data_IF_185881066588
#
_entry.id   IF_185881066588
#
_cell.length_a   1.000
_cell.length_b   1.000
_cell.length_c   1.000
_cell.angle_alpha   90.00
_cell.angle_beta   90.00
_cell.angle_gamma   90.00
#
_symmetry.space_group_name_H-M   'P 1'
#
loop_
_entity.id
_entity.type
_entity.pdbx_description
1 polymer ?
#
# COMPACT_ATOMS: atom_id res chain seq x y z
N UNK A 1 42.32 75.39 -23.57
CA UNK A 1 41.65 76.28 -23.90
C UNK A 1 39.87 76.44 -24.39
N UNK A 2 38.82 77.17 -23.91
CA UNK A 2 37.88 77.46 -23.81
C UNK A 2 37.34 75.72 -22.95
N UNK A 3 36.42 75.83 -22.21
CA UNK A 3 35.71 76.64 -21.45
C UNK A 3 33.96 76.96 -22.10
N UNK A 4 32.80 76.29 -21.91
CA UNK A 4 31.68 76.33 -22.39
C UNK A 4 30.38 75.70 -21.19
N UNK A 5 30.29 75.76 -20.44
CA UNK A 5 29.13 76.74 -19.46
C UNK A 5 27.77 75.46 -19.42
N UNK A 6 26.92 75.23 -18.45
CA UNK A 6 26.41 74.73 -18.19
C UNK A 6 24.82 75.94 -18.15
N UNK A 7 23.86 74.63 -18.41
CA UNK A 7 22.47 75.23 -17.86
C UNK A 7 21.72 74.03 -17.14
N UNK A 8 21.08 74.25 -16.62
CA UNK A 8 19.94 73.79 -15.81
C UNK A 8 18.81 73.84 -16.41
N UNK A 9 17.75 73.14 -16.52
CA UNK A 9 16.53 72.94 -16.55
C UNK A 9 15.57 71.88 -15.40
N UNK A 10 15.26 72.80 -14.91
CA UNK A 10 14.79 71.89 -14.04
C UNK A 10 12.77 71.98 -14.03
N UNK A 11 12.51 70.64 -14.60
CA UNK A 11 11.14 70.06 -14.81
C UNK A 11 10.40 69.20 -13.85
N UNK A 12 9.33 70.00 -12.90
CA UNK A 12 8.66 69.19 -11.93
C UNK A 12 7.72 68.43 -12.60
N UNK A 13 7.51 66.77 -12.06
CA UNK A 13 6.94 65.64 -12.41
C UNK A 13 6.09 65.34 -11.46
N UNK A 14 4.99 65.82 -11.31
CA UNK A 14 3.58 64.98 -10.54
C UNK A 14 3.73 63.95 -10.22
N UNK A 15 3.99 63.59 -9.02
CA UNK A 15 3.60 61.84 -8.57
C UNK A 15 2.39 61.36 -8.78
N UNK A 16 1.34 60.79 -9.53
CA UNK A 16 -0.03 60.16 -9.63
C UNK A 16 0.81 58.95 -8.67
N UNK A 17 0.58 58.58 -6.94
CA UNK A 17 -0.01 57.43 -6.69
C UNK A 17 -1.16 56.94 -7.74
N UNK A 18 -0.76 55.65 -8.32
CA UNK A 18 -1.53 54.55 -8.75
C UNK A 18 -1.65 53.28 -7.63
N UNK A 19 -2.50 53.08 -7.05
CA UNK A 19 -2.90 52.55 -6.01
C UNK A 19 -3.39 51.44 -6.50
N UNK A 20 -2.26 50.16 -7.15
CA UNK A 20 -2.34 49.18 -7.37
C UNK A 20 -2.33 48.23 -6.45
N UNK A 21 -3.90 47.67 -6.05
CA UNK A 21 -4.16 46.92 -5.25
C UNK A 21 -3.83 45.12 -5.62
N UNK A 22 -2.96 45.35 -4.47
CA UNK A 22 -2.39 43.14 -4.65
C UNK A 22 -2.93 42.74 -4.66
N UNK A 23 -3.68 41.80 -5.59
CA UNK A 23 -4.85 40.90 -5.38
C UNK A 23 -3.78 40.04 -5.61
N UNK A 24 -3.21 39.17 -4.37
CA UNK A 24 -2.66 37.91 -4.42
C UNK A 24 -3.33 36.92 -5.01
N UNK A 25 -3.03 36.91 -6.26
CA UNK A 25 -3.22 35.39 -6.96
C UNK A 25 -1.72 34.88 -6.38
N UNK A 26 -1.85 33.33 -5.94
CA UNK A 26 -1.02 32.97 -5.93
C UNK A 26 -0.79 32.07 -7.22
N UNK A 27 -0.21 32.51 -8.14
CA UNK A 27 0.22 31.96 -8.98
C UNK A 27 1.01 30.57 -9.51
N UNK A 28 0.18 29.69 -9.68
CA UNK A 28 0.63 28.34 -9.40
C UNK A 28 2.01 28.42 -10.36
N UNK A 29 3.26 28.34 -10.24
CA UNK A 29 4.03 27.96 -11.12
C UNK A 29 3.27 26.96 -12.04
N UNK A 30 3.09 27.30 -13.20
CA UNK A 30 2.98 26.48 -14.50
C UNK A 30 4.04 25.57 -14.06
N UNK A 31 3.78 23.80 -14.29
CA UNK A 31 4.78 22.63 -15.38
C UNK A 31 5.44 22.98 -15.70
N UNK A 32 6.71 23.53 -16.18
CA UNK A 32 7.60 23.88 -17.05
C UNK A 32 8.49 22.57 -17.66
N UNK A 33 8.75 21.65 -16.45
CA UNK A 33 9.39 20.06 -16.70
C UNK A 33 9.03 19.17 -17.96
N UNK A 34 9.66 19.17 -19.01
CA UNK A 34 9.03 18.52 -20.37
C UNK A 34 9.31 16.88 -20.34
N UNK A 35 9.52 16.40 -18.94
CA UNK A 35 9.55 14.92 -18.52
C UNK A 35 9.09 15.01 -17.12
N UNK A 36 8.40 13.55 -17.03
CA UNK A 36 7.93 13.18 -15.39
C UNK A 36 8.37 11.27 -15.46
N UNK A 37 9.47 10.72 -14.16
CA UNK A 37 9.19 9.39 -13.98
C UNK A 37 8.55 9.06 -12.95
N UNK A 38 7.46 8.36 -12.93
CA UNK A 38 7.10 7.44 -12.11
C UNK A 38 7.78 6.13 -11.51
N UNK A 39 8.20 5.81 -10.37
CA UNK A 39 9.09 3.98 -10.08
C UNK A 39 7.93 3.45 -9.33
N UNK A 40 7.35 2.64 -9.82
CA UNK A 40 6.38 1.81 -8.82
C UNK A 40 6.03 0.58 -9.34
N UNK A 41 5.47 -0.44 -8.65
CA UNK A 41 5.33 -1.76 -8.95
C UNK A 41 4.30 -2.25 -9.21
N UNK A 42 3.66 -1.16 -9.97
CA UNK A 42 1.82 -1.45 -10.64
C UNK A 42 2.04 -1.65 -12.20
N UNK A 43 3.14 -3.04 -12.23
CA UNK A 43 2.78 -3.53 -13.37
C UNK A 43 1.91 -4.44 -14.45
N UNK A 44 1.17 -4.37 -13.65
CA UNK A 44 0.17 -6.04 -14.54
C UNK A 44 -0.84 -6.16 -13.87
N UNK A 45 -2.28 -6.04 -14.30
CA UNK A 45 -3.56 -6.39 -14.16
C UNK A 45 -4.15 -5.10 -13.40
N UNK A 46 -5.29 -5.31 -12.00
CA UNK A 46 -6.05 -4.31 -11.95
C UNK A 46 -4.79 -2.81 -11.11
N UNK A 47 -3.83 -3.48 -10.49
CA UNK A 47 -3.05 -2.75 -10.42
C UNK A 47 -2.21 -1.69 -11.18
N UNK A 48 -1.87 -2.11 -12.88
CA UNK A 48 -1.62 -1.36 -14.27
C UNK A 48 -2.47 -0.54 -14.45
N UNK A 49 -3.99 -0.86 -14.22
CA UNK A 49 -5.29 -0.24 -14.24
C UNK A 49 -5.94 0.95 -13.81
N UNK A 50 -5.41 0.45 -12.48
CA UNK A 50 -5.63 1.90 -11.25
C UNK A 50 -4.28 2.99 -11.79
N UNK A 51 -3.16 2.73 -11.98
CA UNK A 51 -2.16 3.40 -12.00
C UNK A 51 -2.53 4.34 -13.71
N UNK A 52 -3.14 3.39 -14.97
CA UNK A 52 -3.42 3.62 -16.06
C UNK A 52 -4.19 5.10 -15.98
N UNK A 53 -5.43 4.88 -15.29
CA UNK A 53 -6.31 5.77 -14.95
C UNK A 53 -5.78 6.99 -14.55
N UNK A 54 -4.81 7.27 -13.67
CA UNK A 54 -4.19 8.37 -12.89
C UNK A 54 -2.96 8.90 -14.59
N UNK A 55 -2.15 8.33 -14.72
CA UNK A 55 -1.63 8.51 -15.94
C UNK A 55 -2.35 9.11 -17.06
N UNK A 56 -3.17 8.63 -17.58
CA UNK A 56 -4.39 9.38 -18.30
C UNK A 56 -4.58 10.80 -18.11
N UNK A 57 -5.44 11.19 -17.00
CA UNK A 57 -5.42 12.38 -15.99
C UNK A 57 -4.42 13.04 -15.63
N UNK A 58 -3.02 12.92 -15.76
CA UNK A 58 -1.72 13.27 -15.75
C UNK A 58 -1.43 13.73 -16.83
N UNK A 59 -1.82 12.94 -18.03
CA UNK A 59 -1.17 13.36 -19.50
C UNK A 59 -2.08 14.30 -20.05
N UNK A 60 -3.46 14.55 -20.09
CA UNK A 60 -4.76 15.16 -20.32
C UNK A 60 -4.17 16.78 -19.63
N UNK A 61 -3.96 16.50 -18.27
CA UNK A 61 -3.27 18.51 -17.66
C UNK A 61 -1.98 18.24 -17.98
N UNK A 62 -1.27 17.79 -18.53
CA UNK A 62 0.29 18.12 -18.86
C UNK A 62 0.50 17.35 -20.33
N UNK A 63 -0.54 18.05 -21.08
CA UNK A 63 0.14 17.63 -22.58
C UNK A 63 1.14 17.77 -23.22
N UNK A 64 2.38 18.51 -22.11
CA UNK A 64 3.68 19.08 -22.86
C UNK A 64 4.49 18.35 -21.98
N UNK A 65 4.74 17.24 -20.96
CA UNK A 65 5.40 16.51 -20.09
C UNK A 65 5.15 15.57 -20.88
N UNK A 66 6.63 14.55 -21.08
CA UNK A 66 6.58 12.95 -21.32
C UNK A 66 6.57 12.36 -19.77
N UNK A 67 5.70 11.42 -19.88
CA UNK A 67 5.13 10.46 -18.99
C UNK A 67 6.02 9.29 -19.40
N UNK A 68 7.12 8.99 -17.95
CA UNK A 68 7.92 7.65 -17.85
C UNK A 68 7.23 7.11 -17.16
N UNK A 69 6.97 5.63 -17.94
CA UNK A 69 6.74 4.75 -16.09
C UNK A 69 7.79 3.55 -15.83
N UNK A 70 8.50 3.73 -15.11
CA UNK A 70 9.36 3.00 -14.78
C UNK A 70 9.12 1.53 -14.07
N UNK A 71 7.73 1.51 -13.89
CA UNK A 71 7.59 0.34 -12.95
C UNK A 71 8.64 -1.14 -13.22
N UNK A 72 8.63 -1.60 -11.80
CA UNK A 72 9.08 -2.78 -11.51
C UNK A 72 8.63 -3.81 -10.96
N UNK A 73 7.91 -4.97 -11.56
CA UNK A 73 6.88 -5.72 -11.74
C UNK A 73 7.62 -7.17 -10.45
N UNK A 74 6.25 -7.43 -9.72
CA UNK A 74 6.71 -8.20 -8.67
C UNK A 74 6.89 -8.33 -7.03
N UNK A 75 6.13 -9.38 -6.49
CA UNK A 75 6.25 -9.34 -4.80
C UNK A 75 6.17 -7.78 -4.24
N UNK A 76 4.77 -7.34 -4.30
CA UNK A 76 4.57 -6.34 -3.69
C UNK A 76 5.32 -5.51 -3.44
N UNK A 77 6.09 -4.89 -4.51
CA UNK A 77 7.25 -3.84 -4.29
C UNK A 77 8.87 -4.88 -4.02
N UNK A 78 8.89 -6.02 -3.18
CA UNK A 78 9.95 -6.32 -3.04
C UNK A 78 11.10 -6.12 -4.43
N UNK A 79 10.99 -6.43 -5.09
CA UNK A 79 12.17 -6.08 -6.41
C UNK A 79 11.88 -5.07 -6.93
N UNK A 80 10.92 -3.59 -6.89
CA UNK A 80 11.01 -2.45 -6.81
C UNK A 80 11.81 -1.78 -5.78
N UNK A 81 11.92 -2.14 -5.12
CA UNK A 81 12.41 -1.56 -3.42
C UNK A 81 13.80 -1.79 -3.86
N UNK A 82 14.50 -2.89 -3.67
CA UNK A 82 15.82 -3.01 -4.18
C UNK A 82 16.59 -2.57 -5.30
N UNK A 83 15.87 -2.08 -6.48
CA UNK A 83 16.08 -1.13 -7.55
C UNK A 83 16.16 -0.22 -7.07
N UNK A 84 14.96 0.66 -6.59
CA UNK A 84 15.03 2.23 -6.09
C UNK A 84 16.08 2.19 -5.11
N UNK A 85 16.21 1.56 -3.89
CA UNK A 85 17.60 2.09 -2.82
C UNK A 85 18.80 2.03 -3.78
N UNK A 86 19.15 1.05 -5.02
CA UNK A 86 19.94 1.29 -5.65
C UNK A 86 20.23 2.39 -6.61
N UNK A 87 19.07 2.84 -6.80
CA UNK A 87 19.35 4.02 -8.14
C UNK A 87 19.27 5.26 -6.81
N UNK A 88 18.83 5.03 -5.59
CA UNK A 88 18.86 5.97 -4.50
C UNK A 88 20.49 6.85 -4.36
N UNK A 89 21.25 5.31 -3.95
CA UNK A 89 22.57 5.26 -3.40
C UNK A 89 23.62 6.06 -4.53
N UNK A 90 23.14 5.74 -6.15
CA UNK A 90 23.52 5.98 -7.06
C UNK A 90 23.69 7.66 -7.39
N UNK A 91 22.44 8.37 -6.81
CA UNK A 91 22.08 9.70 -6.83
C UNK A 91 21.18 9.47 -8.45
N UNK A 92 20.78 8.93 -8.45
CA UNK A 92 19.57 8.70 -9.73
C UNK A 92 18.51 8.11 -9.48
N UNK A 93 18.02 9.16 -8.16
CA UNK A 93 16.39 8.89 -7.76
C UNK A 93 15.33 9.56 -9.48
N UNK A 94 14.37 8.16 -8.89
CA UNK A 94 13.16 9.24 -9.93
C UNK A 94 12.30 10.06 -9.75
N UNK A 95 11.47 10.45 -9.84
CA UNK A 95 10.91 12.21 -9.68
C UNK A 95 9.59 11.93 -8.88
N UNK A 96 9.28 11.04 -8.65
CA UNK A 96 8.36 10.25 -7.44
C UNK A 96 8.46 8.71 -8.10
N UNK A 97 8.16 8.28 -6.35
CA UNK A 97 7.95 6.89 -6.00
C UNK A 97 7.07 6.28 -5.23
N UNK A 98 6.39 5.42 -5.15
CA UNK A 98 5.47 4.77 -4.67
C UNK A 98 6.30 4.38 -3.53
N UNK A 99 5.31 4.44 -2.27
CA UNK A 99 5.83 3.31 -1.08
C UNK A 99 4.26 3.22 0.18
N UNK A 100 4.82 2.79 1.22
CA UNK A 100 3.79 2.69 2.34
C UNK A 100 3.31 3.60 2.73
N UNK A 101 2.26 4.13 3.68
CA UNK A 101 2.18 5.15 4.80
C UNK A 101 2.47 4.17 5.93
N UNK A 102 3.92 4.48 6.89
CA UNK A 102 3.74 4.02 7.67
C UNK A 102 5.37 4.39 7.90
N UNK A 103 6.14 3.23 8.35
CA UNK A 103 7.49 3.10 9.09
C UNK A 103 7.95 3.00 8.23
N UNK A 104 7.58 2.69 6.95
CA UNK A 104 8.46 2.25 5.73
C UNK A 104 8.75 3.68 4.69
N UNK A 105 7.34 4.46 4.93
CA UNK A 105 8.04 6.10 4.21
C UNK A 105 8.81 6.80 5.27
N UNK A 106 8.45 6.57 6.24
CA UNK A 106 9.28 7.29 7.64
C UNK A 106 10.98 7.00 7.89
N UNK A 107 10.93 5.81 8.59
CA UNK A 107 12.35 5.10 8.61
C UNK A 107 13.20 5.32 7.94
N UNK A 108 12.25 4.72 6.44
CA UNK A 108 12.90 3.79 5.56
C UNK A 108 13.94 5.15 4.36
N UNK A 109 12.86 6.48 4.54
CA UNK A 109 13.45 7.12 3.36
C UNK A 109 13.66 8.58 4.33
N UNK A 110 11.96 8.92 4.80
CA UNK A 110 12.51 10.31 5.63
C UNK A 110 13.18 11.07 6.26
N UNK A 111 13.51 9.91 7.57
CA UNK A 111 14.46 9.99 8.75
C UNK A 111 15.69 10.02 7.74
N UNK A 112 15.77 9.22 6.65
CA UNK A 112 17.34 9.35 6.19
C UNK A 112 17.46 10.70 5.35
N UNK A 113 16.79 11.52 5.15
CA UNK A 113 16.67 12.99 4.44
C UNK A 113 16.84 12.66 2.93
N UNK A 114 15.86 11.40 2.66
CA UNK A 114 15.65 11.31 1.03
C UNK A 114 14.07 11.87 0.66
N UNK A 115 13.43 12.25 1.36
CA UNK A 115 12.35 12.48 0.89
C UNK A 115 12.49 14.87 0.92
N UNK A 116 11.28 15.19 0.67
CA UNK A 116 11.21 16.68 0.26
C UNK A 116 9.88 16.40 1.56
N UNK A 117 9.81 17.80 1.86
CA UNK A 117 8.66 18.00 2.84
C UNK A 117 7.63 18.89 2.26
N UNK A 118 6.20 18.06 2.51
CA UNK A 118 5.11 18.31 1.71
C UNK A 118 4.27 19.23 2.52
N UNK A 119 4.56 19.62 3.41
CA UNK A 119 3.63 20.50 4.62
C UNK A 119 2.86 21.34 3.67
N UNK A 120 3.96 22.16 2.80
CA UNK A 120 3.68 23.16 2.26
C UNK A 120 2.43 23.09 1.24
N UNK A 121 2.50 22.33 0.27
CA UNK A 121 1.39 21.19 -0.44
C UNK A 121 0.12 20.88 0.64
N UNK A 122 0.32 20.37 1.46
CA UNK A 122 -1.02 19.89 2.24
C UNK A 122 -2.10 21.32 2.21
N UNK A 123 -1.12 22.20 2.87
CA UNK A 123 -1.60 23.01 3.31
C UNK A 123 -2.57 23.54 1.93
N UNK A 124 -1.99 23.84 0.63
CA UNK A 124 -2.26 24.52 -0.40
C UNK A 124 -3.68 24.04 -1.15
N UNK A 125 -3.50 22.21 -1.14
CA UNK A 125 -4.55 21.60 -0.72
C UNK A 125 -5.65 21.43 -0.64
N UNK A 126 -5.50 22.04 1.00
CA UNK A 126 -6.55 21.77 2.23
C UNK A 126 -6.61 20.43 2.41
N UNK A 127 -5.55 19.43 2.23
CA UNK A 127 -5.60 17.75 2.61
C UNK A 127 -5.99 17.85 4.09
N UNK A 128 -5.77 18.43 4.65
CA UNK A 128 -5.78 18.46 6.49
C UNK A 128 -7.20 18.65 6.75
N UNK A 129 -8.44 18.79 6.00
CA UNK A 129 -9.23 18.34 5.63
C UNK A 129 -9.99 17.39 5.36
N UNK A 130 -8.95 16.29 3.97
CA UNK A 130 -9.73 16.02 3.57
C UNK A 130 -9.48 14.12 3.92
N UNK A 131 -7.93 13.96 4.39
CA UNK A 131 -7.71 12.70 4.88
C UNK A 131 -7.80 12.26 6.05
N UNK A 132 -8.34 11.21 6.46
CA UNK A 132 -8.10 10.99 8.01
C UNK A 132 -6.86 11.16 8.85
N UNK A 133 -7.28 12.03 9.91
CA UNK A 133 -5.54 12.42 10.89
C UNK A 133 -4.89 11.52 10.82
N UNK A 134 -5.56 10.38 11.23
CA UNK A 134 -4.48 9.30 11.86
C UNK A 134 -3.70 8.35 10.78
N UNK A 135 -4.26 9.25 9.24
CA UNK A 135 -3.66 8.71 8.26
C UNK A 135 -2.66 9.28 8.04
N UNK A 136 -2.60 10.45 8.01
CA UNK A 136 -1.64 12.10 7.99
C UNK A 136 -0.67 12.11 9.14
N UNK A 137 -0.91 11.30 10.19
CA UNK A 137 0.29 10.86 11.45
C UNK A 137 1.40 9.71 10.80
N UNK A 138 0.99 8.87 9.37
CA UNK A 138 1.24 7.68 9.57
C UNK A 138 2.62 8.44 8.33
N UNK A 139 2.34 9.39 7.83
CA UNK A 139 3.68 9.76 6.67
C UNK A 139 4.06 11.36 7.14
N UNK A 140 3.68 11.21 8.59
CA UNK A 140 4.36 12.57 9.50
C UNK A 140 5.62 12.22 10.25
N UNK A 141 6.96 12.71 10.36
CA UNK A 141 7.87 12.80 11.22
C UNK A 141 8.38 14.39 11.37
N UNK A 142 8.50 14.92 13.00
CA UNK A 142 8.78 15.67 13.26
C UNK A 142 7.65 17.42 12.72
N UNK A 143 6.75 16.67 12.55
CA UNK A 143 5.44 17.69 12.31
C UNK A 143 5.89 18.06 10.80
N UNK A 144 6.33 17.54 9.77
CA UNK A 144 6.43 17.92 8.35
C UNK A 144 5.65 16.30 7.70
N UNK A 145 4.91 16.63 6.58
CA UNK A 145 4.57 15.72 5.85
C UNK A 145 5.35 15.19 5.02
N UNK A 146 5.53 13.61 4.38
CA UNK A 146 6.63 13.21 3.32
C UNK A 146 6.00 12.40 2.40
N UNK A 147 4.96 12.17 2.24
CA UNK A 147 4.10 11.27 1.10
C UNK A 147 2.39 11.85 0.90
N UNK A 148 2.06 11.30 0.31
CA UNK A 148 0.19 11.54 -0.55
C UNK A 148 -0.06 10.51 -0.50
N UNK A 149 -1.10 9.78 0.62
CA UNK A 149 -1.51 8.55 0.20
C UNK A 149 -2.49 8.79 -0.59
N UNK A 150 -3.14 7.60 -1.22
CA UNK A 150 -3.64 7.14 -2.30
C UNK A 150 -4.82 6.58 -2.30
N UNK A 151 -4.86 5.63 -1.31
CA UNK A 151 -5.67 4.52 -1.59
C UNK A 151 -5.66 3.91 0.01
N UNK A 152 -6.53 3.13 0.66
CA UNK A 152 -6.59 2.64 1.58
C UNK A 152 -6.75 1.07 1.39
N UNK A 153 -6.35 0.20 1.60
CA UNK A 153 -6.39 -1.47 1.17
C UNK A 153 -6.53 -2.06 2.50
N UNK A 154 -7.63 -3.22 2.48
CA UNK A 154 -7.53 -4.42 3.34
C UNK A 154 -6.61 -5.54 3.15
N UNK A 155 -5.86 -5.56 4.29
CA UNK A 155 -4.60 -6.75 4.37
C UNK A 155 -5.70 -8.12 4.52
N UNK A 156 -6.40 -8.35 5.44
CA UNK A 156 -7.36 -9.50 5.84
C UNK A 156 -8.36 -9.77 5.56
N UNK A 157 -8.28 -9.96 4.10
CA UNK A 157 -9.92 -10.63 3.27
C UNK A 157 -9.44 -11.79 3.35
N UNK A 158 -10.54 -12.61 3.38
CA UNK A 158 -10.95 -14.08 3.02
C UNK A 158 -11.48 -14.41 1.79
N UNK A 159 -11.02 -14.63 0.88
CA UNK A 159 -11.92 -14.71 -0.38
C UNK A 159 -11.63 -16.44 -0.65
N UNK A 160 -13.09 -16.79 -1.25
CA UNK A 160 -13.65 -18.21 -1.68
C UNK A 160 -14.59 -18.19 -2.80
N UNK A 161 -14.70 -19.45 -3.49
CA UNK A 161 -15.82 -19.24 -4.21
C UNK A 161 -17.10 -19.90 -3.79
N UNK A 162 -17.70 -19.48 -4.44
CA UNK A 162 -19.59 -19.63 -3.38
C UNK A 162 -19.90 -21.16 -4.26
N UNK A 163 -19.52 -21.61 -5.32
CA UNK A 163 -20.15 -22.85 -5.96
C UNK A 163 -19.59 -23.86 -5.19
N UNK A 164 -18.34 -23.64 -4.95
CA UNK A 164 -16.67 -24.66 -4.36
C UNK A 164 -17.26 -24.85 -3.20
N UNK A 165 -17.24 -24.05 -2.51
CA UNK A 165 -17.99 -24.02 -0.86
C UNK A 165 -19.04 -24.68 -0.47
N UNK A 166 -20.00 -24.32 -1.36
CA UNK A 166 -21.58 -25.06 -1.64
C UNK A 166 -21.53 -26.38 -1.65
N UNK A 167 -20.51 -26.78 -2.33
CA UNK A 167 -20.27 -28.64 -3.04
C UNK A 167 -19.72 -28.85 -1.95
N UNK A 168 -19.22 -28.50 -0.74
CA UNK A 168 -18.33 -28.87 0.26
C UNK A 168 -19.66 -28.36 1.32
N UNK A 169 -20.51 -28.38 1.36
CA UNK A 169 -21.29 -28.11 2.17
C UNK A 169 -20.82 -26.66 3.28
N UNK A 170 -20.19 -26.03 2.84
CA UNK A 170 -19.88 -24.95 3.30
C UNK A 170 -21.04 -23.32 2.87
N UNK A 171 -21.91 -23.04 4.17
CA UNK A 171 -22.98 -22.36 3.47
C UNK A 171 -22.87 -20.56 3.94
N UNK A 172 -21.70 -20.25 4.50
CA UNK A 172 -21.68 -19.14 5.79
C UNK A 172 -19.36 -18.69 5.15
N UNK A 173 -19.74 -17.75 5.79
CA UNK A 173 -17.92 -17.42 5.96
C UNK A 173 -17.54 -17.98 7.43
N UNK A 174 -16.33 -18.59 7.65
CA UNK A 174 -16.14 -19.26 8.77
C UNK A 174 -15.89 -17.37 9.42
N UNK A 175 -15.92 -17.25 10.82
CA UNK A 175 -15.80 -16.08 11.55
C UNK A 175 -14.41 -16.59 12.59
N UNK A 176 -14.13 -17.63 13.02
CA UNK A 176 -13.25 -17.90 13.78
C UNK A 176 -12.18 -18.96 13.28
N UNK A 177 -10.92 -19.20 13.65
CA UNK A 177 -10.02 -19.51 13.27
C UNK A 177 -10.29 -21.32 13.34
N UNK A 178 -11.23 -21.86 14.33
CA UNK A 178 -11.78 -23.32 14.32
C UNK A 178 -12.92 -23.45 13.57
N UNK A 179 -13.52 -22.72 12.72
CA UNK A 179 -13.97 -22.87 12.04
C UNK A 179 -13.42 -22.89 10.84
N UNK A 180 -13.00 -22.06 10.45
CA UNK A 180 -11.60 -21.51 9.36
C UNK A 180 -11.50 -23.65 8.57
N UNK A 181 -10.67 -23.84 9.89
CA UNK A 181 -9.97 -24.82 9.94
C UNK A 181 -11.36 -26.23 10.01
N UNK A 182 -12.10 -26.48 10.77
CA UNK A 182 -12.78 -27.43 10.26
C UNK A 182 -13.92 -27.32 8.84
N UNK A 183 -13.76 -25.78 7.59
CA UNK A 183 -14.48 -25.66 6.52
C UNK A 183 -12.93 -26.30 5.58
N UNK A 184 -12.04 -26.11 6.23
CA UNK A 184 -10.41 -26.39 4.98
C UNK A 184 -10.61 -28.27 5.16
N UNK A 185 -11.44 -28.68 6.28
CA UNK A 185 -11.48 -30.22 5.95
C UNK A 185 -12.41 -30.57 5.73
N UNK A 186 -13.58 -29.92 5.45
CA UNK A 186 -14.81 -29.75 4.50
C UNK A 186 -14.27 -29.60 3.21
N UNK A 187 -13.59 -28.79 2.46
CA UNK A 187 -13.07 -28.97 1.33
C UNK A 187 -12.17 -29.49 0.95
N UNK A 188 -11.29 -30.75 1.45
CA UNK A 188 -10.41 -31.59 1.53
C UNK A 188 -11.38 -32.99 1.54
N UNK A 189 -12.52 -33.21 2.19
CA UNK A 189 -13.26 -34.00 1.88
C UNK A 189 -13.97 -34.09 0.56
N UNK A 190 -14.45 -32.51 0.25
CA UNK A 190 -15.03 -32.50 -1.24
C UNK A 190 -14.22 -33.06 -2.30
N UNK A 191 -13.00 -33.22 -2.17
CA UNK A 191 -11.87 -33.54 -3.30
C UNK A 191 -11.37 -31.83 -3.87
N UNK A 192 -11.27 -30.71 -3.02
CA UNK A 192 -11.08 -29.40 -3.85
C UNK A 192 -9.70 -29.51 -3.48
N UNK A 193 -8.69 -29.47 -4.42
CA UNK A 193 -7.30 -29.56 -4.60
C UNK A 193 -6.55 -28.72 -3.81
N UNK A 194 -6.83 -27.39 -3.61
CA UNK A 194 -5.94 -26.46 -2.92
C UNK A 194 -6.82 -26.17 -1.79
N UNK A 195 -7.26 -26.65 -0.71
CA UNK A 195 -8.36 -26.37 0.49
C UNK A 195 -7.92 -24.61 1.50
N UNK A 196 -6.60 -24.55 0.95
CA UNK A 196 -6.22 -23.17 1.09
C UNK A 196 -4.64 -22.86 0.01
N UNK A 197 -5.06 -22.10 -0.39
CA UNK A 197 -4.30 -21.30 -1.94
C UNK A 197 -2.86 -20.56 -0.68
N UNK A 198 -2.02 -20.81 -1.56
CA UNK A 198 -0.69 -20.64 -0.58
C UNK A 198 -0.05 -19.81 -1.91
N UNK A 199 0.64 -18.90 -1.71
CA UNK A 199 1.61 -18.20 -2.51
C UNK A 199 3.07 -18.19 -2.22
N UNK A 200 4.31 -18.52 -2.48
CA UNK A 200 5.18 -18.75 -1.96
C UNK A 200 6.79 -18.05 -2.43
N UNK A 201 6.30 -17.82 -3.94
CA UNK A 201 6.82 -16.84 -4.49
C UNK A 201 7.18 -15.89 -4.40
N UNK A 202 7.90 -15.00 -5.57
CA UNK A 202 8.02 -13.70 -4.98
C UNK A 202 8.24 -13.06 -4.35
N UNK A 203 9.87 -13.69 -3.78
CA UNK A 203 10.50 -13.35 -2.16
C UNK A 203 9.53 -13.52 -1.10
N UNK A 204 8.52 -14.53 -1.02
CA UNK A 204 8.05 -14.72 -0.30
C UNK A 204 7.31 -14.36 0.73
N UNK A 205 6.80 -12.79 0.08
CA UNK A 205 6.21 -12.16 0.84
C UNK A 205 4.63 -12.67 1.19
N UNK A 206 3.74 -12.93 0.17
CA UNK A 206 2.60 -13.30 0.37
C UNK A 206 2.37 -14.31 1.21
N UNK A 207 3.35 -14.63 1.86
CA UNK A 207 3.40 -16.06 2.68
C UNK A 207 3.72 -15.14 3.86
N UNK A 208 4.40 -13.85 3.63
CA UNK A 208 4.51 -13.50 5.06
C UNK A 208 3.26 -12.30 5.53
N UNK A 209 2.48 -11.96 4.38
CA UNK A 209 1.10 -11.44 4.52
C UNK A 209 0.39 -12.44 5.19
N UNK A 210 0.55 -13.61 4.98
CA UNK A 210 -0.33 -14.28 5.94
C UNK A 210 -0.11 -15.18 7.05
N UNK A 211 1.26 -15.01 7.45
CA UNK A 211 1.86 -14.78 8.75
C UNK A 211 1.41 -13.77 9.50
N UNK A 212 1.85 -12.38 9.04
CA UNK A 212 1.17 -11.10 9.54
C UNK A 212 -0.62 -10.97 10.03
N UNK A 213 -1.10 -11.44 9.18
CA UNK A 213 -2.60 -11.55 9.60
C UNK A 213 -3.06 -12.60 10.56
N UNK A 214 -2.31 -14.15 10.54
CA UNK A 214 -2.35 -14.77 11.24
C UNK A 214 -2.02 -14.49 12.93
N UNK A 215 -0.44 -13.62 13.09
CA UNK A 215 -0.42 -13.03 14.28
C UNK A 215 -1.82 -12.15 14.62
N UNK A 216 -2.15 -11.25 14.40
CA UNK A 216 -3.62 -10.49 14.20
C UNK A 216 -4.73 -11.35 14.93
N UNK A 217 -4.72 -12.67 14.11
CA UNK A 217 -6.08 -13.15 14.04
C UNK A 217 -5.94 -14.26 15.37
N UNK A 218 -4.91 -14.66 15.67
CA UNK A 218 -4.25 -15.52 17.10
C UNK A 218 -4.43 -14.24 18.26
N UNK A 219 -3.59 -13.34 18.27
CA UNK A 219 -3.52 -13.22 19.68
C UNK A 219 -3.78 -11.44 19.70
N UNK A 220 -4.68 -11.24 18.75
CA UNK A 220 -5.39 -9.82 18.85
C UNK A 220 -4.59 -8.48 18.69
N UNK A 221 -5.39 -7.10 18.53
CA UNK A 221 -4.47 -5.90 17.83
C UNK A 221 -3.43 -5.65 19.05
N UNK A 222 -3.95 -5.60 20.55
CA UNK A 222 -3.07 -5.09 21.70
C UNK A 222 -1.75 -6.15 21.55
N UNK A 223 -1.59 -7.09 21.76
CA UNK A 223 -0.45 -7.65 21.95
C UNK A 223 -0.04 -8.05 20.36
N UNK A 224 -0.40 -8.23 19.21
CA UNK A 224 0.40 -7.91 18.19
C UNK A 224 1.01 -6.13 18.01
N UNK A 225 0.60 -5.34 18.39
CA UNK A 225 1.10 -3.88 18.16
C UNK A 225 2.29 -4.01 19.15
N UNK A 226 1.78 -5.00 20.69
CA UNK A 226 2.91 -5.46 21.70
C UNK A 226 4.06 -5.88 21.12
N UNK A 227 4.33 -6.23 19.77
CA UNK A 227 5.25 -7.24 19.09
C UNK A 227 6.52 -5.76 18.74
N UNK A 228 6.23 -4.29 18.15
CA UNK A 228 6.61 -3.35 17.93
C UNK A 228 7.32 -2.40 18.84
N UNK A 229 6.24 -2.60 19.87
CA UNK A 229 6.62 -1.34 21.18
C UNK A 229 7.85 -2.34 22.03
N UNK A 230 7.36 -3.85 22.38
CA UNK A 230 8.28 -3.89 22.83
C UNK A 230 7.92 -4.86 24.25
N UNK A 231 6.13 -4.53 24.32
CA UNK A 231 5.81 -5.06 24.92
C UNK A 231 5.08 -6.58 24.99
N UNK A 232 5.11 -7.16 24.18
CA UNK A 232 5.11 -8.84 23.50
C UNK A 232 6.31 -9.06 22.87
N UNK A 233 6.40 -10.26 23.19
CA UNK A 233 8.07 -10.93 22.70
C UNK A 233 8.02 -11.77 21.70
N UNK A 234 8.36 -11.55 20.58
CA UNK A 234 8.70 -12.42 19.26
C UNK A 234 8.55 -13.77 19.61
N UNK A 235 9.36 -14.12 21.02
CA UNK A 235 9.72 -15.92 21.23
C UNK A 235 9.35 -16.52 22.43
N UNK A 236 7.74 -15.31 22.68
CA UNK A 236 6.49 -15.66 23.86
C UNK A 236 5.91 -16.77 23.19
N UNK A 237 4.74 -16.82 24.33
CA UNK A 237 4.20 -18.02 24.10
C UNK A 237 3.03 -17.50 23.19
N UNK A 238 2.63 -16.58 22.99
CA UNK A 238 1.46 -15.50 21.97
C UNK A 238 1.98 -16.03 20.83
N UNK A 239 3.38 -15.47 20.45
CA UNK A 239 4.01 -15.73 18.75
C UNK A 239 3.53 -17.68 19.05
N UNK A 240 4.15 -18.56 20.24
CA UNK A 240 4.53 -19.78 19.74
C UNK A 240 3.02 -20.55 19.16
N UNK A 241 2.18 -19.84 19.74
CA UNK A 241 0.81 -20.42 19.34
C UNK A 241 0.08 -20.09 18.01
N UNK A 242 0.28 -18.76 17.65
CA UNK A 242 0.13 -18.55 16.25
C UNK A 242 1.33 -18.80 15.33
N UNK A 243 2.47 -19.02 15.51
CA UNK A 243 2.86 -20.01 14.38
C UNK A 243 2.19 -21.69 14.72
N UNK A 244 1.76 -21.99 15.84
CA UNK A 244 1.12 -23.14 15.28
C UNK A 244 0.09 -23.02 14.27
N UNK A 245 -0.90 -22.00 14.73
CA UNK A 245 -1.92 -21.56 13.39
C UNK A 245 -1.04 -21.58 12.45
N UNK A 246 -0.61 -20.82 12.13
CA UNK A 246 0.09 -20.62 10.22
C UNK A 246 0.84 -21.84 10.01
N UNK A 247 1.53 -22.57 11.03
CA UNK A 247 1.96 -24.10 10.37
C UNK A 247 0.94 -25.00 9.61
N UNK A 248 -0.57 -24.97 10.42
CA UNK A 248 -1.41 -25.78 10.40
C UNK A 248 -1.33 -25.33 9.05
N UNK A 249 -2.23 -23.84 8.65
CA UNK A 249 -2.46 -23.72 7.39
C UNK A 249 -1.87 -23.91 6.10
N UNK A 250 -0.41 -24.32 6.44
CA UNK A 250 0.42 -24.31 5.56
C UNK A 250 0.15 -25.58 4.82
N UNK A 251 -0.23 -26.37 6.18
CA UNK A 251 -0.34 -28.14 5.83
C UNK A 251 -1.28 -28.48 4.43
N UNK A 252 -2.54 -26.98 4.48
CA UNK A 252 -3.86 -27.49 3.51
C UNK A 252 -3.43 -26.94 2.04
N UNK A 253 -2.05 -26.12 1.85
CA UNK A 253 -1.28 -25.62 0.29
C UNK A 253 -1.22 -26.93 -0.44
N UNK A 254 -1.26 -26.81 -1.61
CA UNK A 254 -0.53 -27.82 -2.42
C UNK A 254 1.14 -28.05 -2.45
N UNK A 255 1.46 -28.77 -3.01
CA UNK A 255 3.30 -29.01 -3.15
C UNK A 255 3.84 -27.94 -4.09
N UNK A 256 3.05 -27.51 -4.68
CA UNK A 256 3.51 -26.26 -5.65
C UNK A 256 3.80 -24.46 -4.95
N UNK A 257 3.06 -24.84 -3.85
CA UNK A 257 2.49 -23.65 -3.14
C UNK A 257 4.12 -22.40 -3.14
N UNK A 258 5.29 -22.59 -3.11
CA UNK A 258 6.21 -22.20 -3.61
C UNK A 258 6.68 -21.37 -4.50
N UNK A 259 6.40 -21.63 -5.75
CA UNK A 259 6.39 -21.47 -6.69
C UNK A 259 5.81 -19.97 -7.18
N UNK A 260 4.39 -20.28 -7.19
CA UNK A 260 3.56 -19.22 -7.68
C UNK A 260 3.08 -17.78 -6.60
N UNK A 261 3.13 -17.07 -7.70
CA UNK A 261 2.82 -15.57 -7.00
C UNK A 261 1.47 -15.45 -6.75
N UNK A 262 1.28 -14.07 -6.22
CA UNK A 262 -0.06 -14.27 -5.57
C UNK A 262 -1.38 -14.12 -6.29
N UNK A 263 -0.88 -13.15 -7.76
CA UNK A 263 -1.98 -13.24 -8.91
C UNK A 263 -2.71 -14.98 -9.48
N UNK A 264 -0.78 -15.28 -9.55
CA UNK A 264 -1.35 -16.91 -10.22
C UNK A 264 -1.99 -17.85 -9.35
N UNK A 265 -1.51 -18.06 -8.41
CA UNK A 265 -2.23 -18.87 -6.56
C UNK A 265 -3.56 -18.57 -6.63
N UNK A 266 -4.28 -16.90 -6.83
CA UNK A 266 -5.14 -16.29 -6.28
C UNK A 266 -6.27 -17.03 -7.78
N UNK A 267 -5.98 -17.14 -8.67
CA UNK A 267 -6.86 -18.02 -10.04
C UNK A 267 -7.26 -19.32 -9.73
N UNK A 268 -6.72 -19.94 -8.73
CA UNK A 268 -7.49 -21.05 -8.01
C UNK A 268 -8.88 -21.12 -7.51
N UNK A 269 -9.46 -19.48 -6.79
CA UNK A 269 -10.46 -18.86 -6.08
C UNK A 269 -11.46 -18.86 -7.44
N UNK A 270 -11.07 -18.02 -8.43
CA UNK A 270 -11.90 -17.90 -9.34
C UNK A 270 -12.27 -18.98 -10.44
N UNK A 271 -11.50 -19.76 -10.42
CA UNK A 271 -11.43 -21.06 -11.20
C UNK A 271 -12.23 -21.90 -10.91
N UNK A 272 -12.57 -21.74 -9.30
CA UNK A 272 -13.53 -23.12 -8.35
C UNK A 272 -12.52 -24.06 -7.75
N UNK A 273 -11.05 -24.13 -8.21
CA UNK A 273 -9.90 -25.05 -7.95
C UNK A 273 -9.67 -25.02 -6.32
N UNK A 274 -9.80 -23.39 -5.86
CA UNK A 274 -9.36 -23.49 -4.53
C UNK A 274 -10.27 -23.29 -2.69
N UNK A 275 -10.11 -23.58 -1.91
CA UNK A 275 -10.60 -23.60 -1.12
C UNK A 275 -10.92 -21.99 -0.76
N UNK A 276 -10.48 -21.29 0.36
CA UNK A 276 -9.87 -20.50 1.05
C UNK A 276 -8.18 -19.60 0.61
N UNK A 277 -8.20 -18.23 0.42
CA UNK A 277 -7.70 -17.48 0.20
C UNK A 277 -7.69 -16.09 1.04
N UNK A 278 -6.30 -15.94 1.91
CA UNK A 278 -5.97 -14.62 2.62
C UNK A 278 -5.38 -14.00 1.90
N UNK A 279 -5.58 -12.47 1.26
CA UNK A 279 -4.82 -11.80 0.42
C UNK A 279 -5.24 -10.26 0.66
N UNK A 280 -4.83 -9.46 0.69
CA UNK A 280 -5.48 -8.28 0.17
C UNK A 280 -6.45 -7.94 -0.29
N UNK A 281 -7.38 -6.53 -0.57
CA UNK A 281 -8.40 -6.49 -1.88
C UNK A 281 -7.97 -6.10 -3.02
N UNK A 282 -6.25 -5.67 -3.24
CA UNK A 282 -6.40 -5.99 -4.89
C UNK A 282 -7.08 -6.90 -5.18
N UNK A 283 -6.47 -8.57 -4.61
CA UNK A 283 -7.06 -9.38 -5.73
C UNK A 283 -8.41 -9.34 -5.84
N UNK A 284 -9.64 -8.46 -5.34
CA UNK A 284 -10.62 -8.38 -6.33
C UNK A 284 -10.19 -7.35 -7.67
N UNK A 285 -9.81 -6.24 -7.89
CA UNK A 285 -9.41 -5.91 -9.07
C UNK A 285 -8.84 -6.65 -10.20
N UNK A 286 -7.63 -7.60 -9.35
CA UNK A 286 -6.86 -8.58 -10.39
C UNK A 286 -8.33 -9.42 -10.79
N UNK A 287 -8.99 -9.89 -10.43
CA UNK A 287 -10.19 -10.71 -11.08
C UNK A 287 -11.30 -10.42 -11.46
N UNK A 288 -11.48 -8.72 -10.82
CA UNK A 288 -12.67 -8.34 -12.26
C UNK A 288 -12.07 -7.79 -13.58
N UNK A 289 -10.52 -7.51 -13.94
CA UNK A 289 -9.74 -7.29 -14.95
C UNK A 289 -9.82 -8.43 -15.44
N UNK A 290 -9.53 -9.79 -14.63
CA UNK A 290 -9.84 -10.96 -15.52
C UNK A 290 -11.57 -11.49 -16.25
N UNK A 291 -11.93 -10.57 -15.81
CA UNK A 291 -13.76 -11.13 -16.04
C UNK A 291 -14.44 -11.80 -15.45
N UNK A 292 -13.35 -12.55 -14.10
CA UNK A 292 -14.52 -12.66 -13.02
C UNK A 292 -15.42 -11.71 -12.34
N UNK A 293 -16.62 -12.40 -11.89
CA UNK A 293 -17.75 -11.54 -11.41
C UNK A 293 -17.91 -11.86 -9.74
N UNK A 294 -18.00 -10.79 -9.14
CA UNK A 294 -18.17 -10.75 -7.49
C UNK A 294 -19.55 -11.25 -7.17
N UNK A 295 -19.71 -12.25 -6.26
CA UNK A 295 -20.89 -13.13 -6.16
C UNK A 295 -21.02 -14.21 -6.65
N UNK A 296 -20.84 -14.49 -7.72
CA UNK A 296 -20.81 -15.52 -9.08
C UNK A 296 -19.33 -16.47 -8.84
N UNK A 297 -18.14 -15.89 -9.29
CA UNK A 297 -17.31 -16.28 -9.04
C UNK A 297 -15.79 -16.52 -7.66
N UNK A 298 -16.47 -15.47 -7.32
CA UNK A 298 -15.71 -15.25 -6.08
C UNK A 298 -16.11 -14.60 -5.07
N UNK A 299 -16.36 -14.64 -3.44
CA UNK A 299 -17.03 -13.45 -2.78
C UNK A 299 -15.71 -13.24 -1.46
N UNK A 300 -16.38 -12.63 -0.49
CA UNK A 300 -15.98 -11.92 0.79
C UNK A 300 -15.90 -12.00 1.78
N UNK A 301 -15.01 -12.09 3.19
CA UNK A 301 -15.20 -11.63 4.12
C UNK A 301 -14.31 -11.21 4.93
N UNK A 302 -14.66 -10.55 6.59
CA UNK A 302 -13.46 -10.70 6.92
C UNK A 302 -12.34 -11.52 7.23
N UNK A 303 -11.09 -12.06 7.35
CA UNK A 303 -10.24 -12.75 7.91
C UNK A 303 -10.82 -13.38 9.04
N UNK A 304 -11.14 -15.05 9.13
CA UNK A 304 -11.43 -15.53 10.33
C UNK A 304 -10.57 -15.14 11.84
N UNK A 305 -10.92 -14.70 12.70
CA UNK A 305 -10.67 -14.14 14.19
C UNK A 305 -10.29 -12.96 14.02
N UNK A 306 -10.19 -12.20 12.72
CA UNK A 306 -10.55 -10.73 12.99
C UNK A 306 -11.57 -10.14 12.18
N UNK A 307 -12.61 -10.70 12.74
CA UNK A 307 -14.07 -9.77 12.75
C UNK A 307 -13.69 -8.72 13.94
N UNK A 308 -14.57 -7.28 13.15
CA UNK A 308 -13.93 -6.42 14.01
C UNK A 308 -13.26 -5.51 13.78
N UNK A 309 -11.86 -6.18 13.00
CA UNK A 309 -10.44 -5.44 13.20
C UNK A 309 -10.08 -5.26 11.60
N UNK A 310 -10.10 -4.07 11.10
CA UNK A 310 -9.39 -3.89 9.51
C UNK A 310 -7.83 -3.60 9.53
N UNK A 311 -7.37 -4.90 9.70
CA UNK A 311 -5.81 -4.59 9.00
C UNK A 311 -5.34 -3.79 7.32
N UNK A 312 -4.70 -2.70 7.92
CA UNK A 312 -4.75 -1.98 6.71
C UNK A 312 -3.19 -1.25 6.07
N UNK A 313 -3.26 -0.95 5.18
CA UNK A 313 -2.15 -0.73 4.57
C UNK A 313 -2.90 0.86 3.96
N UNK A 314 -1.46 1.71 3.40
CA UNK A 314 -2.18 2.56 2.06
C UNK A 314 -0.66 3.01 1.42
N UNK A 315 -0.60 2.89 0.16
CA UNK A 315 -0.43 3.30 -0.75
C UNK A 315 0.10 4.54 -0.75
N UNK A 316 1.42 5.49 -1.04
CA UNK A 316 1.26 6.60 -0.90
C UNK A 316 2.61 7.58 -2.12
N UNK A 317 2.55 8.26 -2.83
CA UNK A 317 3.47 8.85 -3.62
C UNK A 317 4.22 9.94 -2.53
N UNK A 318 5.97 9.95 -3.07
CA UNK A 318 6.67 10.77 -2.17
C UNK A 318 7.47 11.67 -3.46
N UNK A 319 7.72 12.66 -3.06
CA UNK A 319 8.72 13.38 -3.55
C UNK A 319 10.45 13.86 -3.06
N UNK A 320 11.25 12.60 -4.17
CA UNK A 320 12.59 12.51 -3.35
C UNK A 320 13.47 14.07 -3.47
N UNK A 321 14.16 13.94 -2.74
CA UNK A 321 15.25 15.20 -2.60
C UNK A 321 16.03 14.75 -4.19
N UNK A 322 16.13 16.02 -4.67
CA UNK A 322 16.96 15.99 -5.93
C UNK A 322 16.45 15.54 -7.13
N UNK A 323 15.16 15.47 -7.08
CA UNK A 323 14.04 14.66 -8.49
C UNK A 323 14.53 15.79 -9.57
N UNK A 324 14.45 15.59 -10.30
CA UNK A 324 15.01 16.55 -11.63
C UNK A 324 14.18 17.21 -12.40
N UNK A 325 12.72 16.75 -12.40
CA UNK A 325 11.57 17.12 -12.63
C UNK A 325 10.19 17.41 -11.20
N UNK A 326 10.80 18.29 -10.71
CA UNK A 326 10.34 18.86 -9.31
C UNK A 326 8.92 19.25 -9.58
N UNK A 327 8.57 19.88 -10.69
CA UNK A 327 7.01 20.94 -10.75
C UNK A 327 6.25 20.07 -11.29
N UNK A 328 6.80 18.87 -12.04
CA UNK A 328 6.24 17.56 -12.77
C UNK A 328 5.67 16.73 -11.48
N UNK A 329 6.78 16.47 -11.21
CA UNK A 329 6.30 15.74 -9.70
C UNK A 329 5.21 16.24 -8.82
N UNK A 330 5.15 16.84 -8.73
CA UNK A 330 4.15 18.03 -7.60
C UNK A 330 3.12 17.96 -8.52
N UNK A 331 3.02 18.13 -9.60
CA UNK A 331 1.60 18.08 -10.44
C UNK A 331 1.19 16.43 -10.41
N UNK A 332 2.16 15.40 -10.43
CA UNK A 332 1.36 14.18 -10.21
C UNK A 332 1.15 13.68 -8.67
N UNK A 333 1.76 14.37 -7.79
CA UNK A 333 1.63 14.22 -6.48
C UNK A 333 -0.02 15.27 -5.92
N UNK A 334 0.04 16.13 -6.49
CA UNK A 334 -1.90 16.87 -6.49
C UNK A 334 -2.80 16.48 -7.07
N UNK A 335 -2.55 15.60 -8.54
CA UNK A 335 -3.39 14.81 -9.06
C UNK A 335 -3.87 13.34 -8.03
N UNK A 336 -2.50 12.94 -7.63
CA UNK A 336 -3.14 11.19 -6.74
C UNK A 336 -3.63 11.87 -5.55
N UNK A 337 -2.97 13.21 -5.18
CA UNK A 337 -4.20 13.71 -3.86
C UNK A 337 -5.42 14.11 -3.52
N UNK A 338 -5.89 14.31 -5.29
CA UNK A 338 -6.81 15.11 -5.22
C UNK A 338 -8.34 14.29 -5.45
N UNK A 339 -9.38 14.65 -5.66
CA UNK A 339 -11.06 13.82 -5.41
C UNK A 339 -11.13 12.92 -6.82
N UNK A 340 -10.40 13.63 -7.88
CA UNK A 340 -10.33 13.37 -9.25
C UNK A 340 -9.88 11.99 -8.91
N UNK A 341 -8.67 12.19 -9.09
CA UNK A 341 -7.40 11.25 -8.82
C UNK A 341 -8.06 10.06 -8.31
N UNK A 342 -8.16 10.18 -6.78
CA UNK A 342 -8.42 8.96 -6.40
C UNK A 342 -9.99 8.57 -7.02
N UNK A 343 -11.08 9.02 -6.87
CA UNK A 343 -12.35 8.52 -7.39
C UNK A 343 -11.91 7.63 -9.24
N UNK A 344 -10.94 8.27 -9.88
CA UNK A 344 -10.86 7.56 -10.99
C UNK A 344 -10.11 6.21 -10.99
N UNK A 345 -8.82 6.18 -9.98
CA UNK A 345 -7.99 5.26 -9.36
C UNK A 345 -8.31 4.18 -8.80
N UNK A 346 -8.74 4.45 -7.40
CA UNK A 346 -9.71 3.29 -6.14
C UNK A 346 -10.80 2.04 -7.09
N UNK A 347 -11.20 2.56 -7.87
CA UNK A 347 -12.45 1.74 -8.23
C UNK A 347 -11.88 0.46 -8.97
N UNK A 348 -10.71 0.80 -10.03
CA UNK A 348 -9.82 0.06 -10.65
C UNK A 348 -8.76 -0.91 -9.95
N UNK A 349 -8.39 0.01 -8.62
CA UNK A 349 -6.97 -0.47 -8.14
C UNK A 349 -7.51 -1.71 -7.14
N UNK A 350 -8.99 -1.62 -6.76
CA UNK A 350 -9.81 -2.41 -5.95
C UNK A 350 -9.26 -2.35 -4.23
N UNK A 351 -9.08 -0.85 -4.45
CA UNK A 351 -8.95 -0.42 -2.57
C UNK A 351 -10.16 1.18 -2.17
N UNK A 352 -10.33 1.59 -1.75
CA UNK A 352 -11.09 2.58 -0.66
C UNK A 352 -10.06 3.30 -1.01
N UNK A 353 -10.37 5.08 -1.40
CA UNK A 353 -9.98 6.08 -1.53
C UNK A 353 -9.19 6.36 -0.16
N UNK A 354 -8.17 7.23 -0.01
CA UNK A 354 -7.77 7.74 1.18
C UNK A 354 -8.28 9.22 1.47
N UNK A 355 -9.06 9.56 0.89
CA UNK A 355 -9.97 10.87 1.18
C UNK A 355 -11.05 10.60 1.76
N UNK A 356 -12.05 11.51 2.45
CA UNK A 356 -13.41 11.09 3.32
C UNK A 356 -13.87 11.98 2.46
N UNK A 357 -13.95 12.70 1.04
CA UNK A 357 -14.87 12.94 0.45
C UNK A 357 -15.51 12.60 -1.07
N UNK A 358 -14.45 11.05 -1.62
CA UNK A 358 -14.66 10.44 -2.54
C UNK A 358 -16.27 9.80 -2.68
N UNK A 359 -16.14 9.73 -4.05
CA UNK A 359 -17.76 9.32 -4.45
C UNK A 359 -17.73 7.77 -3.99
N UNK A 360 -18.73 7.07 -2.93
CA UNK A 360 -18.67 5.73 -2.68
C UNK A 360 -19.83 5.45 -3.96
N UNK A 361 -20.47 5.57 -4.66
CA UNK A 361 -21.71 5.65 -5.74
C UNK A 361 -20.70 4.76 -7.31
N UNK A 362 -18.97 4.87 -7.58
CA UNK A 362 -18.18 4.46 -8.19
C UNK A 362 -17.85 2.92 -7.20
N UNK A 363 -18.36 2.52 -6.41
CA UNK A 363 -17.49 1.43 -5.73
C UNK A 363 -18.99 0.14 -5.66
N UNK A 364 -17.78 -0.98 -5.83
CA UNK A 364 -18.60 -2.49 -6.02
C UNK A 364 -19.17 -2.14 -4.64
N UNK A 365 -19.61 -4.05 -4.34
CA UNK A 365 -20.54 -4.13 -3.23
C UNK A 365 -19.02 -4.21 -1.94
N UNK A 366 -18.22 -5.35 -2.33
CA UNK A 366 -16.76 -4.93 -1.83
C UNK A 366 -15.90 -3.78 -0.91
N UNK A 367 -15.84 -2.79 -1.98
CA UNK A 367 -15.39 -1.51 -1.64
C UNK A 367 -16.35 -0.92 -0.86
N UNK A 368 -17.76 -0.40 -0.55
CA UNK A 368 -19.02 -0.05 -0.02
C UNK A 368 -18.33 -0.67 0.90
N UNK A 369 -18.73 -2.35 1.62
CA UNK A 369 -18.29 -3.14 2.98
C UNK A 369 -17.21 -2.50 2.94
N UNK A 370 -16.12 -2.20 2.15
CA UNK A 370 -14.79 -2.22 3.28
C UNK A 370 -14.84 -0.77 3.60
N UNK A 371 -15.43 -0.03 2.78
CA UNK A 371 -15.86 1.84 3.64
C UNK A 371 -16.20 1.80 4.53
N UNK A 372 -17.35 0.99 4.75
CA UNK A 372 -17.95 1.14 6.10
C UNK A 372 -17.25 0.67 7.28
N UNK A 373 -16.49 -0.87 7.14
CA UNK A 373 -15.72 -1.27 8.08
C UNK A 373 -14.75 -0.36 8.55
N UNK A 374 -14.26 0.27 7.85
CA UNK A 374 -13.17 1.60 7.68
C UNK A 374 -13.37 2.38 8.52
N UNK A 375 -14.75 2.68 8.37
CA UNK A 375 -15.31 3.40 9.65
C UNK A 375 -15.50 3.09 11.12
N UNK A 376 -15.41 1.67 11.30
CA UNK A 376 -15.87 1.59 12.28
C UNK A 376 -15.24 0.37 13.02
N UNK A 377 -14.54 -0.33 12.24
CA UNK A 377 -13.54 -1.30 12.68
C UNK A 377 -12.31 -1.38 14.22
N UNK A 378 -11.40 -1.68 14.28
CA UNK A 378 -10.01 -1.31 14.77
C UNK A 378 -9.45 -1.92 13.83
N UNK A 379 -8.54 -0.59 13.74
CA UNK A 379 -7.60 -0.49 12.89
C UNK A 379 -6.04 -0.95 13.32
N UNK A 380 -5.85 -1.89 12.50
CA UNK A 380 -4.58 -2.35 12.96
C UNK A 380 -3.38 -2.48 11.53
N UNK A 381 -2.59 -1.90 11.53
CA UNK A 381 -1.33 -1.72 10.58
C UNK A 381 -0.52 -2.85 9.77
N UNK A 382 -0.32 -2.92 8.61
CA UNK A 382 0.07 -4.35 8.18
C UNK A 382 1.73 -4.30 8.09
N UNK A 383 2.65 -5.52 8.98
CA UNK A 383 3.93 -4.96 9.01
C UNK A 383 4.53 -5.88 7.43
N UNK A 384 3.57 -6.46 6.84
CA UNK A 384 4.30 -6.60 5.22
C UNK A 384 4.22 -6.20 4.25
N UNK A 385 3.52 -4.98 5.18
CA UNK A 385 3.23 -3.67 3.89
C UNK A 385 4.01 -2.53 4.54
N UNK A 386 4.26 -2.51 5.53
CA UNK A 386 5.65 -1.07 6.29
C UNK A 386 4.85 -0.20 7.00
N UNK A 387 3.38 -0.51 7.19
CA UNK A 387 2.61 0.24 8.12
C UNK A 387 3.85 0.43 9.57
N UNK A 388 3.76 -0.86 9.90
CA UNK A 388 4.48 -1.20 11.53
C UNK A 388 5.90 -1.65 11.39
N UNK A 389 6.64 -1.19 10.40
CA UNK A 389 7.44 -1.64 10.39
C UNK A 389 8.75 -1.09 8.43
N UNK A 390 9.79 -0.78 9.01
CA UNK A 390 10.51 -0.80 7.85
C UNK A 390 11.25 -1.45 6.80
N UNK A 391 11.62 -0.93 5.48
CA UNK A 391 11.71 -1.75 4.56
C UNK A 391 13.04 -3.20 5.06
N UNK A 392 14.29 -2.74 6.34
CA UNK A 392 15.04 -3.80 6.85
C UNK A 392 14.31 -4.80 7.35
N UNK A 393 12.99 -4.48 8.19
CA UNK A 393 12.14 -5.09 8.77
C UNK A 393 11.93 -6.22 8.00
N UNK A 394 10.97 -6.08 6.92
CA UNK A 394 10.37 -6.41 5.67
C UNK A 394 11.20 -7.17 5.12
N UNK A 395 12.00 -7.26 4.70
CA UNK A 395 13.41 -8.14 4.08
C UNK A 395 13.45 -8.93 4.62
N UNK A 396 14.04 -8.76 6.19
CA UNK A 396 14.11 -9.71 6.90
C UNK A 396 13.15 -10.60 7.36
N UNK A 397 11.64 -10.26 7.50
CA UNK A 397 10.73 -11.16 8.00
C UNK A 397 10.13 -12.05 6.69
N UNK A 398 10.71 -11.49 5.51
CA UNK A 398 10.53 -12.16 4.19
C UNK A 398 11.42 -13.23 4.16
N UNK A 399 12.67 -12.83 3.90
CA UNK A 399 14.03 -14.30 4.05
C UNK A 399 13.50 -14.95 5.47
N UNK A 400 13.23 -15.14 6.57
CA UNK A 400 13.05 -15.74 7.65
C UNK A 400 11.54 -16.78 7.26
N UNK A 401 10.66 -16.11 6.97
CA UNK A 401 9.47 -17.05 6.12
C UNK A 401 9.71 -17.86 4.99
N UNK A 402 10.65 -17.46 4.07
CA UNK A 402 10.91 -18.18 3.06
C UNK A 402 12.23 -19.23 3.56
N UNK A 403 13.04 -19.64 4.63
CA UNK A 403 13.88 -20.23 5.00
C UNK A 403 12.72 -21.11 5.44
N UNK A 404 12.02 -21.04 6.10
CA UNK A 404 10.57 -21.26 7.38
C UNK A 404 10.17 -22.76 6.22
N UNK A 405 9.11 -22.03 4.95
CA UNK A 405 9.01 -22.65 4.27
C UNK A 405 9.86 -23.71 3.40
N UNK A 406 10.70 -23.18 2.64
CA UNK A 406 11.82 -24.15 2.30
C UNK A 406 12.44 -25.49 3.26
N UNK A 407 12.13 -25.18 4.29
CA UNK A 407 12.53 -25.84 5.35
C UNK A 407 11.32 -26.70 5.70
N UNK A 408 10.25 -26.68 5.18
CA UNK A 408 9.65 -27.79 5.19
C UNK A 408 8.47 -27.37 6.41
N UNK A 409 8.39 -25.96 6.96
CA UNK A 409 7.81 -25.42 7.83
C UNK A 409 7.48 -25.98 9.17
N UNK A 410 8.73 -26.70 10.05
CA UNK A 410 8.98 -27.10 10.91
C UNK A 410 9.62 -27.12 11.98
N UNK A 411 10.36 -25.35 11.77
CA UNK A 411 10.85 -24.78 13.28
C UNK A 411 10.47 -23.82 13.43
N UNK A 412 9.07 -23.80 14.09
CA UNK A 412 8.77 -22.74 14.18
C UNK A 412 9.50 -21.71 15.53
N UNK A 413 9.89 -22.36 16.35
CA UNK A 413 11.04 -21.66 17.55
C UNK A 413 12.06 -20.72 16.54
N UNK A 414 12.60 -21.40 15.78
CA UNK A 414 13.97 -20.67 14.66
C UNK A 414 12.82 -19.43 14.01
N UNK A 415 11.64 -19.83 13.42
CA UNK A 415 11.33 -18.43 13.22
C UNK A 415 10.89 -17.03 14.35
N UNK A 416 10.54 -17.44 15.17
CA UNK A 416 10.49 -16.95 16.19
C UNK A 416 11.51 -15.76 16.70
N UNK A 417 12.82 -17.15 16.61
CA UNK A 417 14.40 -16.50 16.95
C UNK A 417 14.63 -15.18 15.35
N UNK A 418 14.48 -15.71 14.50
CA UNK A 418 14.94 -14.86 13.27
C UNK A 418 13.89 -13.69 13.16
N UNK A 419 12.31 -14.09 13.45
CA UNK A 419 11.68 -12.34 13.25
C UNK A 419 12.22 -11.48 14.99
N UNK A 420 12.28 -12.33 16.05
CA UNK A 420 13.05 -11.29 17.05
C UNK A 420 14.42 -11.14 17.02
N UNK A 421 15.40 -11.26 15.74
CA UNK A 421 16.36 -10.98 15.41
C UNK A 421 16.50 -9.82 14.30
N UNK A 422 15.18 -9.68 13.25
CA UNK A 422 14.92 -8.46 12.97
C UNK A 422 14.76 -7.42 13.03
N UNK A 423 13.63 -7.44 14.40
CA UNK A 423 13.24 -6.37 15.33
C UNK A 423 14.37 -5.66 16.10
N UNK A 424 15.24 -6.56 16.89
CA UNK A 424 16.05 -5.90 17.33
C UNK A 424 17.14 -5.23 16.49
N UNK A 425 17.49 -5.37 15.42
CA UNK A 425 18.06 -4.97 14.26
C UNK A 425 17.42 -3.61 13.88
N UNK A 426 16.38 -3.01 14.04
CA UNK A 426 15.44 -2.10 13.58
C UNK A 426 15.52 -0.93 14.98
N UNK A 427 15.67 -1.43 16.05
CA UNK A 427 15.51 -0.96 17.31
C UNK A 427 16.77 -0.39 17.80
N UNK A 428 17.25 0.48 16.69
CA UNK A 428 19.09 1.34 17.22
C UNK A 428 19.07 2.81 16.86
#
# INVERSE_FOLDING_TARGET
>A
MRKGSIRLIAAASVIALAITGCSSSSDEAANTDTEFEIFTWWASGGEAAGLGALVDLYKAQNPETEFINASVAGGAGVNAKAVLESRMAAGDAPDSFQAHAGLEVIASYAAQGKLEDLTALYQSEGWDKSFPADLIKQTTLDGKIYSVPVNIHRANVLWWNPATAAKAGITKAPETLDEMFADLEKFKKAGVKTPMVLAGGEGSWAMAHLLDYVLVASMGPEKFEGLFSGSTSWTGPEVAEALKVYQRLLSYGDKGKNSFGWGEAGAAITKGTGGFFIMGDWASAQWQNEGAVLGTDYTFAPGPGTVGIYQWLSDTFTLPVGAKNRNAALAWLKLSGSKEGQDAFNPLKGSIAARTDSDLSLYDDYLKSAAADWAKDRLVGSTAHGVTADNKFMASMNAAVGKYISGGAKDNAGLAKDLAAAQAAVVK
#
